data_IF_549811360639
#
_entry.id   IF_549811360639
#
_cell.length_a   1.000
_cell.length_b   1.000
_cell.length_c   1.000
_cell.angle_alpha   90.00
_cell.angle_beta   90.00
_cell.angle_gamma   90.00
#
_symmetry.space_group_name_H-M   'P 1'
#
loop_
_entity.id
_entity.type
_entity.pdbx_description
1 polymer ?
#
# COMPACT_ATOMS: atom_id res chain seq x y z
N UNK A 1 -4.64 -6.42 14.40
CA UNK A 1 -5.47 -4.83 14.31
C UNK A 1 -7.14 -5.10 13.89
N UNK A 2 -8.01 -3.77 14.80
CA UNK A 2 -8.86 -4.05 14.56
C UNK A 2 -9.44 -3.65 12.73
N UNK A 3 -9.99 -4.14 12.19
CA UNK A 3 -10.19 -3.15 10.90
C UNK A 3 -11.48 -2.75 10.73
N UNK A 4 -12.31 -3.75 11.07
CA UNK A 4 -13.97 -3.10 11.30
C UNK A 4 -14.39 -3.41 12.79
N UNK A 5 -15.06 -2.76 13.26
CA UNK A 5 -15.92 -3.01 14.60
C UNK A 5 -15.99 -4.78 14.84
N UNK A 6 -15.17 -5.38 15.98
CA UNK A 6 -15.08 -6.22 16.67
C UNK A 6 -15.00 -7.46 15.33
N UNK A 7 -13.74 -7.12 14.32
CA UNK A 7 -13.05 -7.56 13.07
C UNK A 7 -11.63 -7.65 13.23
N UNK A 8 -10.79 -8.74 13.90
CA UNK A 8 -9.15 -8.67 14.25
C UNK A 8 -8.89 -8.99 13.22
N UNK A 9 -7.99 -8.32 12.28
CA UNK A 9 -6.95 -9.46 11.22
C UNK A 9 -5.61 -9.21 11.25
N UNK A 10 -4.68 -9.98 11.38
CA UNK A 10 -3.27 -9.64 11.14
C UNK A 10 -2.41 -10.67 10.42
N UNK A 11 -1.25 -10.50 10.33
CA UNK A 11 -0.04 -11.31 9.57
C UNK A 11 0.40 -12.14 10.86
N UNK A 12 0.33 -13.53 10.95
CA UNK A 12 1.65 -14.24 11.71
C UNK A 12 2.84 -14.20 11.68
N UNK A 13 3.69 -13.71 12.53
CA UNK A 13 4.95 -13.52 12.41
C UNK A 13 5.72 -14.38 12.08
N UNK A 14 5.16 -15.91 12.25
CA UNK A 14 5.88 -16.86 11.95
C UNK A 14 5.82 -17.46 10.48
N UNK A 15 4.79 -16.80 9.90
CA UNK A 15 4.32 -16.67 8.59
C UNK A 15 5.37 -15.96 7.82
N UNK A 16 5.72 -14.74 8.21
CA UNK A 16 6.75 -14.07 7.68
C UNK A 16 8.38 -14.86 7.87
N UNK A 17 8.42 -15.33 9.04
CA UNK A 17 9.53 -15.94 9.00
C UNK A 17 9.46 -17.01 7.98
N UNK A 18 8.81 -18.17 8.30
CA UNK A 18 8.62 -19.29 7.00
C UNK A 18 9.03 -18.53 5.74
N UNK A 19 8.31 -17.34 5.14
CA UNK A 19 8.79 -17.40 3.57
C UNK A 19 9.90 -16.66 3.44
N UNK A 20 10.68 -16.05 4.40
CA UNK A 20 11.60 -16.16 4.05
C UNK A 20 13.14 -16.87 4.66
N UNK A 21 12.54 -18.10 5.36
CA UNK A 21 13.41 -18.98 4.98
C UNK A 21 13.31 -19.99 3.95
N UNK A 22 12.39 -19.47 2.84
CA UNK A 22 12.56 -19.83 1.61
C UNK A 22 13.23 -18.97 0.57
N UNK A 23 13.09 -17.97 1.22
CA UNK A 23 14.29 -16.85 -0.34
C UNK A 23 12.91 -16.08 -0.65
N UNK A 24 12.34 -16.05 -0.56
CA UNK A 24 10.78 -15.42 -0.80
C UNK A 24 10.81 -14.39 -0.53
N UNK A 25 10.75 -13.05 -1.14
CA UNK A 25 9.87 -12.09 -0.64
C UNK A 25 8.30 -11.75 -0.44
N UNK A 26 7.82 -11.02 0.38
CA UNK A 26 6.74 -10.88 0.72
C UNK A 26 5.94 -9.62 0.28
N UNK A 27 4.48 -9.47 -0.32
CA UNK A 27 4.05 -8.18 -0.26
C UNK A 27 2.83 -7.78 0.33
N UNK A 28 2.77 -6.95 1.29
CA UNK A 28 1.50 -6.69 1.57
C UNK A 28 0.74 -5.44 1.04
N UNK A 29 -0.64 -5.71 0.88
CA UNK A 29 -1.75 -5.22 0.44
C UNK A 29 -2.62 -4.92 1.87
N UNK A 30 -2.54 -3.55 2.28
CA UNK A 30 -2.39 -3.22 3.77
C UNK A 30 -3.04 -1.90 3.60
N UNK A 31 -3.82 -1.24 4.65
CA UNK A 31 -4.15 -0.04 5.08
C UNK A 31 -3.38 0.83 5.39
N UNK A 32 -3.40 1.84 6.03
CA UNK A 32 -2.14 2.64 6.05
C UNK A 32 -1.56 2.42 7.62
N UNK A 33 -2.34 2.40 8.39
CA UNK A 33 -1.89 2.23 9.81
C UNK A 33 -1.19 0.90 9.81
N UNK A 34 -1.51 -0.06 9.46
CA UNK A 34 -0.99 -1.32 8.96
C UNK A 34 0.37 -1.31 8.55
N UNK A 35 0.07 -0.75 7.47
CA UNK A 35 1.25 -0.57 6.53
C UNK A 35 2.81 0.36 7.56
N UNK A 36 2.40 1.22 7.92
CA UNK A 36 2.85 2.49 9.31
C UNK A 36 3.88 0.88 10.71
N UNK A 37 2.72 0.23 11.07
CA UNK A 37 3.08 -0.76 11.78
C UNK A 37 4.18 -1.84 11.69
N UNK A 38 4.20 -2.48 10.13
CA UNK A 38 4.86 -3.15 9.80
C UNK A 38 6.18 -2.63 9.48
N UNK A 39 6.31 -1.28 8.89
CA UNK A 39 7.30 -0.42 8.89
C UNK A 39 8.12 -0.55 10.59
N UNK A 40 7.39 -0.19 11.52
CA UNK A 40 7.99 0.23 12.62
C UNK A 40 8.63 -1.07 13.44
N UNK A 41 8.13 -2.12 12.92
CA UNK A 41 8.55 -3.25 13.18
C UNK A 41 10.03 -4.23 12.64
N UNK A 42 10.07 -3.88 11.60
CA UNK A 42 10.60 -3.83 10.55
C UNK A 42 11.93 -3.50 9.44
N UNK A 43 11.61 -2.00 9.89
CA UNK A 43 12.78 -0.81 9.89
C UNK A 43 12.83 -0.77 8.49
N UNK A 44 14.04 -0.82 8.04
CA UNK A 44 14.74 -1.00 6.67
C UNK A 44 14.79 -2.45 5.91
N UNK A 45 14.11 -3.21 6.45
CA UNK A 45 14.09 -4.91 5.55
C UNK A 45 12.24 -4.89 5.51
N UNK A 46 11.89 -3.70 5.46
CA UNK A 46 10.76 -3.17 4.63
C UNK A 46 10.17 -2.25 3.99
N UNK A 47 10.14 -2.24 2.95
CA UNK A 47 9.82 -0.79 2.12
C UNK A 47 8.28 -0.50 2.02
N UNK A 48 7.89 0.67 2.52
CA UNK A 48 6.63 0.82 2.56
C UNK A 48 6.26 1.74 1.41
N UNK A 49 5.78 1.72 0.59
CA UNK A 49 5.14 2.53 -0.82
C UNK A 49 3.45 2.86 -0.33
N UNK A 50 3.16 4.14 -0.41
CA UNK A 50 1.83 5.22 -0.41
C UNK A 50 1.32 5.19 -1.80
N UNK A 51 0.24 4.19 -1.83
CA UNK A 51 -0.07 4.45 -3.61
C UNK A 51 -0.97 5.60 -3.26
N UNK A 52 -1.33 6.84 -4.08
CA UNK A 52 -2.26 7.60 -4.38
C UNK A 52 -2.64 7.85 -5.92
N UNK A 53 -3.68 8.44 -5.52
CA UNK A 53 -4.32 9.25 -7.38
C UNK A 53 -4.16 10.45 -7.44
N UNK A 54 -3.42 11.22 -8.69
CA UNK A 54 -3.15 11.93 -8.88
C UNK A 54 -3.74 13.50 -8.19
N UNK A 55 -5.06 13.45 -7.85
CA UNK A 55 -6.00 14.12 -7.37
C UNK A 55 -7.11 13.53 -6.37
N UNK A 56 -7.26 14.20 -5.53
CA UNK A 56 -9.01 13.96 -4.86
C UNK A 56 -9.87 14.15 -5.95
N UNK A 57 -10.44 14.99 -6.69
CA UNK A 57 -11.23 14.79 -7.55
C UNK A 57 -11.32 13.94 -8.16
N UNK A 58 -9.67 13.35 -8.68
CA UNK A 58 -10.30 11.65 -9.81
C UNK A 58 -10.68 10.61 -9.24
N UNK A 59 -10.07 10.89 -7.37
CA UNK A 59 -10.76 9.75 -6.66
C UNK A 59 -12.04 9.72 -6.68
N UNK A 60 -12.61 10.96 -6.54
CA UNK A 60 -13.99 11.16 -6.28
C UNK A 60 -14.86 10.39 -7.42
N UNK A 61 -13.97 11.09 -8.63
CA UNK A 61 -15.02 10.56 -10.27
C UNK A 61 -14.71 8.87 -10.53
N UNK A 62 -13.48 8.38 -10.26
CA UNK A 62 -13.22 6.86 -10.14
C UNK A 62 -14.18 6.48 -9.49
N UNK A 63 -14.37 6.37 -8.09
CA UNK A 63 -16.01 5.63 -6.75
C UNK A 63 -16.96 6.14 -7.58
N UNK A 64 -17.16 7.16 -8.49
CA UNK A 64 -18.92 7.29 -9.01
C UNK A 64 -18.47 6.27 -10.16
N UNK A 65 -17.48 6.14 -11.16
CA UNK A 65 -17.25 5.38 -12.24
C UNK A 65 -17.76 4.02 -12.25
N UNK A 66 -17.41 3.78 -10.52
CA UNK A 66 -17.89 1.94 -10.09
C UNK A 66 -19.01 1.31 -10.18
N UNK A 67 -19.97 2.74 -10.03
CA UNK A 67 -21.20 2.07 -10.00
C UNK A 67 -21.79 1.09 -8.76
N UNK A 68 -20.80 0.52 -8.07
CA UNK A 68 -20.97 -0.05 -6.95
C UNK A 68 -21.41 0.46 -5.68
N UNK A 69 -21.43 1.97 -5.13
CA UNK A 69 -21.15 2.56 -3.81
C UNK A 69 -22.80 3.26 -3.73
N UNK A 70 -23.49 3.23 -2.76
CA UNK A 70 -24.11 4.11 -1.83
C UNK A 70 -23.69 5.26 -1.85
N UNK A 71 -24.42 6.31 -1.79
CA UNK A 71 -23.94 7.33 -1.24
C UNK A 71 -23.47 7.45 0.31
N UNK A 72 -24.01 7.06 1.05
CA UNK A 72 -23.35 6.84 2.21
C UNK A 72 -21.64 6.08 2.30
N UNK A 73 -22.19 5.15 1.42
CA UNK A 73 -20.84 4.30 1.60
C UNK A 73 -19.38 5.39 0.66
N UNK A 74 -19.95 6.04 -0.31
CA UNK A 74 -19.01 6.54 -0.92
C UNK A 74 -18.22 8.21 0.30
N UNK A 75 -19.17 8.52 1.09
CA UNK A 75 -19.03 9.70 2.03
C UNK A 75 -18.17 9.11 3.13
N UNK A 76 -18.13 7.46 3.22
CA UNK A 76 -17.35 7.36 4.31
C UNK A 76 -16.33 6.86 3.98
N UNK A 77 -15.94 6.46 2.55
CA UNK A 77 -14.56 6.05 2.22
C UNK A 77 -13.75 7.50 1.98
N UNK A 78 -14.58 8.54 1.28
CA UNK A 78 -14.06 9.71 1.40
C UNK A 78 -13.20 10.80 2.91
N UNK A 79 -14.27 10.03 3.47
CA UNK A 79 -13.79 10.87 4.70
C UNK A 79 -12.12 9.94 5.68
N UNK A 80 -12.25 8.74 5.40
CA UNK A 80 -11.31 7.83 5.54
C UNK A 80 -10.14 8.39 4.75
N UNK A 81 -10.25 8.43 3.34
CA UNK A 81 -9.40 8.56 2.23
C UNK A 81 -8.43 10.23 2.94
N UNK A 82 -9.33 11.11 3.46
CA UNK A 82 -8.57 12.34 4.25
C UNK A 82 -7.41 12.09 5.33
N UNK A 83 -8.33 11.22 5.64
CA UNK A 83 -6.79 10.70 7.23
C UNK A 83 -5.62 9.82 6.67
N UNK A 84 -6.11 8.67 5.47
CA UNK A 84 -5.09 8.15 4.56
C UNK A 84 -4.33 8.72 4.43
N UNK A 85 -4.66 9.90 3.87
CA UNK A 85 -3.66 10.78 3.37
C UNK A 85 -2.07 11.92 4.48
N UNK A 86 -2.87 11.93 5.71
CA UNK A 86 -2.11 12.44 6.19
C UNK A 86 -0.72 12.01 6.73
N UNK A 87 -1.04 10.19 6.82
CA UNK A 87 0.18 9.49 6.64
C UNK A 87 0.91 8.88 5.65
N UNK A 88 1.04 9.66 4.59
CA UNK A 88 1.78 9.79 3.54
C UNK A 88 3.44 10.01 3.60
N UNK A 89 4.04 10.95 4.55
CA UNK A 89 4.64 10.90 5.40
C UNK A 89 5.82 10.14 6.34
N UNK A 90 4.90 9.28 6.38
CA UNK A 90 5.46 8.13 7.23
C UNK A 90 5.70 6.69 6.14
N UNK A 91 5.34 6.90 5.22
CA UNK A 91 6.18 6.14 3.85
C UNK A 91 7.63 5.98 3.42
N UNK A 92 8.15 5.72 2.75
CA UNK A 92 9.43 5.63 1.88
C UNK A 92 8.85 5.78 0.59
N UNK A 93 8.37 5.58 0.13
CA UNK A 93 8.40 6.12 -1.41
C UNK A 93 6.71 6.04 -1.43
N UNK A 94 6.14 7.55 -2.54
CA UNK A 94 5.10 7.74 -2.64
C UNK A 94 4.96 7.51 -4.49
N UNK A 95 3.99 6.25 -4.58
CA UNK A 95 3.72 5.83 -6.08
C UNK A 95 2.10 6.69 -6.45
N UNK A 96 2.38 7.42 -7.65
CA UNK A 96 1.25 8.32 -7.68
C UNK A 96 0.44 7.36 -9.00
N UNK A 97 -0.55 6.97 -8.68
CA UNK A 97 -1.61 5.79 -9.50
C UNK A 97 -2.53 7.10 -10.35
N UNK A 98 -1.79 7.49 -11.83
CA UNK A 98 -2.64 8.06 -12.46
C UNK A 98 -2.71 7.34 -14.14
N UNK A 99 -1.61 6.74 -14.66
CA UNK A 99 -1.57 5.62 -15.48
C UNK A 99 -1.28 4.74 -15.00
N UNK A 100 -2.15 3.61 -15.41
CA UNK A 100 -1.39 2.11 -14.72
C UNK A 100 -0.08 1.49 -15.61
N UNK A 101 0.06 1.51 -16.55
CA UNK A 101 1.33 1.20 -17.31
C UNK A 101 2.60 1.91 -16.56
N UNK A 102 2.30 3.72 -16.21
CA UNK A 102 3.33 3.95 -15.70
C UNK A 102 3.45 3.93 -14.21
N UNK A 103 2.41 3.58 -13.51
CA UNK A 103 2.55 3.03 -12.05
C UNK A 103 3.13 1.85 -11.93
N UNK A 104 2.98 1.09 -12.80
CA UNK A 104 3.53 -0.42 -12.86
C UNK A 104 5.02 -0.27 -12.93
N UNK A 105 5.47 0.22 -13.94
CA UNK A 105 6.80 0.74 -14.21
C UNK A 105 7.60 1.26 -13.11
N UNK A 106 6.69 2.55 -12.37
CA UNK A 106 7.70 3.04 -11.57
C UNK A 106 7.47 2.27 -10.37
N UNK A 107 7.11 1.53 -10.11
CA UNK A 107 6.80 0.40 -8.73
C UNK A 107 7.51 -0.70 -8.75
N UNK A 108 8.42 -1.23 -10.24
CA UNK A 108 9.31 -2.16 -10.72
C UNK A 108 10.63 -1.50 -10.24
N UNK A 109 10.55 -0.02 -10.46
CA UNK A 109 12.18 0.48 -10.78
C UNK A 109 12.30 0.55 -8.72
N UNK A 110 10.96 0.99 -7.75
CA UNK A 110 10.96 1.38 -6.86
C UNK A 110 11.35 -0.16 -5.80
N UNK A 111 10.96 -1.25 -6.58
CA UNK A 111 11.58 -2.30 -5.48
C UNK A 111 12.47 -3.04 -6.26
N UNK A 112 12.64 -2.96 -7.42
CA UNK A 112 14.48 -3.24 -7.95
C UNK A 112 15.53 -2.40 -7.17
N UNK A 113 15.36 -1.46 -7.27
CA UNK A 113 16.23 -0.15 -6.18
C UNK A 113 16.43 -1.18 -4.70
N UNK A 114 15.05 -1.62 -3.97
CA UNK A 114 15.17 -1.89 -2.81
C UNK A 114 15.72 -3.51 -2.28
N UNK A 115 15.38 -4.01 -3.56
CA UNK A 115 15.73 -5.44 -3.55
C UNK A 115 17.35 -5.16 -4.00
N UNK A 116 18.25 -4.20 -4.20
CA UNK A 116 19.46 -4.17 -4.63
C UNK A 116 20.03 -5.17 -5.89
N UNK A 117 18.95 -5.77 -6.72
CA UNK A 117 18.79 -6.40 -8.21
C UNK A 117 19.83 -5.43 -9.00
N UNK A 118 20.72 -5.36 -8.38
CA UNK A 118 21.85 -5.40 -9.71
C UNK A 118 21.57 -6.04 -10.86
N UNK A 119 21.54 -5.58 -12.10
CA UNK A 119 21.03 -6.18 -13.53
C UNK A 119 22.44 -7.19 -13.38
N UNK A 120 21.69 -8.64 -13.40
CA UNK A 120 22.61 -9.57 -13.83
C UNK A 120 22.43 -9.68 -15.42
N UNK A 121 23.20 -8.70 -16.14
CA UNK A 121 23.58 -8.63 -17.44
C UNK A 121 23.50 -10.50 -17.74
N UNK A 122 22.59 -11.23 -18.32
CA UNK A 122 21.89 -12.11 -19.14
C UNK A 122 22.64 -11.99 -21.15
#
# INVERSE_FOLDING_TARGET
>A
EEVYRDQFYGTLKSEIERIWSLGKHIIFDIEVKGATNIKSIYGDECLAVFIKPPTFSILVERLKNRKSETQSSLSKRISRMKKELSYESSFDEVLVNDLLTVACKEAEIMIESFLNVSEEEE
#
